data_IF_343483304471
#
_entry.id   IF_343483304471
#
_cell.length_a   1.000
_cell.length_b   1.000
_cell.length_c   1.000
_cell.angle_alpha   90.00
_cell.angle_beta   90.00
_cell.angle_gamma   90.00
#
_symmetry.space_group_name_H-M   'P 1'
#
loop_
_entity.id
_entity.type
_entity.pdbx_description
1 polymer ?
#
# COMPACT_ATOMS: atom_id res chain seq x y z
N UNK A 1 8.82 11.20 -14.26
CA UNK A 1 8.28 9.29 -13.54
C UNK A 1 7.35 9.56 -12.12
N UNK A 2 6.49 9.04 -11.95
CA UNK A 2 6.06 9.46 -10.67
C UNK A 2 6.91 8.55 -9.43
N UNK A 3 6.56 9.02 -8.23
CA UNK A 3 7.91 8.20 -7.36
C UNK A 3 6.67 7.17 -6.45
N UNK A 4 7.66 5.65 -6.20
CA UNK A 4 6.92 4.95 -5.38
C UNK A 4 6.53 5.67 -3.97
N UNK A 5 5.76 4.29 -3.79
CA UNK A 5 4.71 4.84 -2.38
C UNK A 5 4.75 3.70 -1.82
N UNK A 6 4.32 3.93 -0.20
CA UNK A 6 3.67 3.12 0.56
C UNK A 6 2.79 2.80 0.83
N UNK A 7 1.29 1.83 0.51
CA UNK A 7 0.19 1.65 1.09
C UNK A 7 0.16 0.51 1.81
N UNK A 8 -1.30 0.30 2.25
CA UNK A 8 -1.35 -0.99 2.90
C UNK A 8 -1.80 -1.81 1.78
N UNK A 9 -1.55 -3.23 1.73
CA UNK A 9 -1.92 -4.39 0.95
C UNK A 9 -3.46 -4.68 1.46
N UNK A 10 -3.83 -4.85 2.19
CA UNK A 10 -5.09 -5.63 3.05
C UNK A 10 -5.48 -4.68 3.64
N UNK A 11 -7.30 -5.38 4.17
CA UNK A 11 -7.57 -4.78 5.96
C UNK A 11 -6.79 -5.39 6.71
N UNK A 12 -6.42 -4.77 7.57
CA UNK A 12 -5.86 -5.17 9.06
C UNK A 12 -6.34 -4.90 10.58
N UNK A 13 -6.92 -5.76 11.17
CA UNK A 13 -6.85 -5.32 12.66
C UNK A 13 -6.18 -6.05 13.98
N UNK A 14 -6.14 -5.18 14.93
CA UNK A 14 -5.50 -6.19 16.11
C UNK A 14 -5.82 -5.54 17.51
N UNK A 15 -5.79 -5.65 18.66
CA UNK A 15 -6.31 -5.04 19.47
C UNK A 15 -5.18 -5.64 20.85
N UNK A 16 -5.81 -4.29 21.58
CA UNK A 16 -4.76 -4.60 23.04
C UNK A 16 -5.55 -3.89 24.06
N UNK A 17 -4.89 -4.06 24.97
CA UNK A 17 -6.00 -3.61 26.65
C UNK A 17 -4.94 -2.43 27.48
N UNK A 18 -5.27 -1.57 27.48
CA UNK A 18 -4.08 -0.68 28.52
C UNK A 18 -5.29 -0.14 29.68
N UNK A 19 -4.50 0.29 30.98
CA UNK A 19 -5.64 0.28 32.62
C UNK A 19 -6.96 -0.30 32.23
N UNK A 20 -7.52 -1.67 31.65
CA UNK A 20 -8.77 -1.77 31.32
C UNK A 20 -9.26 -1.41 30.27
N UNK A 21 -8.97 -0.38 29.66
CA UNK A 21 -9.60 0.14 28.38
C UNK A 21 -9.15 -0.26 27.22
N UNK A 22 -9.96 -1.10 26.48
CA UNK A 22 -9.16 -1.73 24.86
C UNK A 22 -9.76 -0.97 23.80
N UNK A 23 -8.51 -1.24 22.95
CA UNK A 23 -8.51 -0.20 21.97
C UNK A 23 -8.49 -1.87 20.90
N UNK A 24 -9.07 -1.03 19.71
CA UNK A 24 -9.03 -1.93 18.79
C UNK A 24 -8.53 -1.24 17.41
N UNK A 25 -7.86 -1.17 16.78
CA UNK A 25 -7.22 -0.74 15.46
C UNK A 25 -7.57 -1.36 14.71
N UNK A 26 -7.84 -0.56 13.31
CA UNK A 26 -8.47 -0.91 11.99
C UNK A 26 -7.85 -0.49 11.24
N UNK A 27 -7.34 -0.96 9.76
CA UNK A 27 -6.74 -0.16 8.92
C UNK A 27 -6.90 -0.65 7.36
N UNK A 28 -7.31 -0.11 6.79
CA UNK A 28 -7.81 -0.61 5.51
C UNK A 28 -7.01 0.41 4.29
N UNK A 29 -7.13 -0.10 2.73
CA UNK A 29 -6.09 0.53 1.72
C UNK A 29 -7.32 0.83 1.37
N UNK A 30 -7.48 2.55 0.88
CA UNK A 30 -8.35 3.42 0.01
C UNK A 30 -8.22 4.25 -0.80
N UNK A 31 -8.69 5.09 -2.14
CA UNK A 31 -8.03 5.43 -2.72
C UNK A 31 -8.89 6.90 -2.78
N UNK A 32 -9.85 6.95 -2.22
CA UNK A 32 -10.83 8.29 -2.12
C UNK A 32 -11.30 8.40 -0.87
N UNK A 33 -11.81 10.00 -0.55
CA UNK A 33 -12.17 10.11 0.42
C UNK A 33 -13.95 9.38 0.58
N UNK A 34 -14.59 9.00 0.19
CA UNK A 34 -15.77 8.38 0.20
C UNK A 34 -15.32 6.87 0.41
N UNK A 35 -14.72 6.37 0.07
CA UNK A 35 -14.41 4.83 0.36
C UNK A 35 -13.62 5.22 2.18
N UNK A 36 -12.90 5.97 2.02
CA UNK A 36 -12.37 6.20 3.98
C UNK A 36 -13.41 6.55 4.76
N UNK A 37 -14.48 7.09 4.54
CA UNK A 37 -15.80 7.65 4.72
C UNK A 37 -16.81 6.82 5.29
N UNK A 38 -16.66 5.62 4.23
CA UNK A 38 -17.74 4.60 3.88
C UNK A 38 -17.04 3.47 5.29
N UNK A 39 -15.61 3.47 5.04
CA UNK A 39 -15.43 2.27 6.41
C UNK A 39 -15.32 3.01 7.46
N UNK A 40 -14.67 4.50 7.74
CA UNK A 40 -15.34 4.70 8.75
C UNK A 40 -16.62 4.54 9.11
N UNK A 41 -17.78 5.05 8.54
CA UNK A 41 -19.38 4.66 9.17
C UNK A 41 -19.61 2.84 9.44
N UNK A 42 -18.80 2.27 8.69
CA UNK A 42 -18.89 0.51 8.94
C UNK A 42 -18.36 -0.09 10.23
N UNK A 43 -17.09 0.76 10.44
CA UNK A 43 -16.63 0.43 11.89
C UNK A 43 -17.53 1.18 12.92
N UNK A 44 -17.78 2.43 13.16
CA UNK A 44 -18.80 2.74 13.59
C UNK A 44 -19.88 2.28 13.87
N UNK A 45 -20.69 1.92 13.32
CA UNK A 45 -22.02 0.95 13.21
C UNK A 45 -21.76 -0.14 13.85
N UNK A 46 -20.32 -1.24 13.38
CA UNK A 46 -20.15 -2.34 14.23
C UNK A 46 -19.51 -1.90 15.84
N UNK A 47 -19.27 -0.58 15.89
CA UNK A 47 -19.25 -0.49 17.77
C UNK A 47 -20.01 0.86 17.99
N UNK A 48 -21.18 0.75 17.91
CA UNK A 48 -22.49 1.67 18.22
C UNK A 48 -22.30 1.98 19.75
N UNK A 49 -21.66 1.25 20.71
CA UNK A 49 -21.82 0.96 22.13
C UNK A 49 -19.93 1.48 22.61
N UNK A 50 -19.06 1.61 21.55
CA UNK A 50 -18.06 2.04 21.75
C UNK A 50 -17.88 3.94 22.42
N UNK A 51 -16.73 3.69 23.44
CA UNK A 51 -16.56 5.16 23.59
C UNK A 51 -15.99 6.05 22.97
N UNK A 52 -14.87 5.84 22.18
CA UNK A 52 -14.67 6.81 20.79
C UNK A 52 -14.80 6.00 19.60
N UNK A 53 -14.40 6.13 18.52
CA UNK A 53 -13.76 5.68 17.31
C UNK A 53 -13.05 7.10 16.62
N UNK A 54 -12.04 6.93 16.67
CA UNK A 54 -11.07 7.85 16.57
C UNK A 54 -10.41 7.36 14.86
N UNK A 55 -10.40 8.76 14.46
CA UNK A 55 -9.84 7.96 12.90
C UNK A 55 -9.05 9.20 12.40
N UNK A 56 -8.25 8.20 11.18
CA UNK A 56 -7.27 9.31 10.17
C UNK A 56 -7.39 8.19 9.20
N UNK A 57 -7.12 9.67 7.98
CA UNK A 57 -6.90 9.02 6.41
C UNK A 57 -5.89 9.98 5.89
N UNK A 58 -5.30 9.18 4.72
CA UNK A 58 -4.34 9.84 3.89
C UNK A 58 -4.36 9.04 2.79
N UNK A 59 -4.38 10.68 1.93
CA UNK A 59 -4.74 9.92 0.08
C UNK A 59 -3.69 10.80 -0.41
N UNK A 60 -3.12 9.72 -1.45
CA UNK A 60 -2.03 10.66 -2.60
C UNK A 60 -2.41 11.31 -3.28
N UNK A 61 -3.89 10.93 -3.97
CA UNK A 61 -4.08 12.24 -5.09
C UNK A 61 -4.92 13.44 -3.89
N UNK A 62 -4.79 14.91 -4.36
CA UNK A 62 -4.79 15.81 -3.25
C UNK A 62 -4.35 16.03 -2.13
N UNK A 63 -3.06 15.22 -1.98
CA UNK A 63 -2.41 14.96 -1.05
C UNK A 63 -3.80 15.20 0.34
N UNK A 64 -4.75 14.49 0.35
CA UNK A 64 -5.85 14.73 1.52
C UNK A 64 -4.97 14.12 2.75
N UNK A 65 -5.34 15.07 3.85
CA UNK A 65 -4.70 14.17 5.23
C UNK A 65 -5.77 14.55 6.06
N UNK A 66 -6.45 13.97 7.16
CA UNK A 66 -7.50 14.21 7.66
C UNK A 66 -7.68 13.14 9.01
N UNK A 67 -7.93 13.37 10.22
CA UNK A 67 -8.56 12.95 11.55
C UNK A 67 -9.14 13.50 12.31
N UNK A 68 -9.92 12.92 13.25
CA UNK A 68 -10.89 12.86 14.11
C UNK A 68 -10.51 12.68 15.56
N UNK A 69 -10.44 13.25 16.54
CA UNK A 69 -10.27 13.01 18.14
C UNK A 69 -11.48 12.32 18.63
N UNK A 70 -12.57 12.18 17.56
CA UNK A 70 -13.77 11.58 18.44
C UNK A 70 -14.54 11.68 19.58
N UNK A 71 -14.35 12.96 20.04
CA UNK A 71 -14.51 13.31 21.59
C UNK A 71 -13.92 12.93 22.64
N UNK A 72 -12.57 12.39 22.43
CA UNK A 72 -11.53 12.64 23.30
C UNK A 72 -10.65 14.04 23.14
N UNK A 73 -9.95 14.35 24.17
CA UNK A 73 -9.54 15.08 24.87
C UNK A 73 -8.55 15.82 22.99
N UNK A 74 -8.67 17.09 22.75
CA UNK A 74 -8.22 17.79 21.55
C UNK A 74 -6.76 17.61 21.25
N UNK A 75 -6.37 16.57 20.14
CA UNK A 75 -5.13 16.28 19.56
C UNK A 75 -4.41 14.97 20.65
N UNK A 76 -5.14 14.51 21.29
CA UNK A 76 -4.57 13.29 22.04
C UNK A 76 -4.89 12.11 21.26
N UNK A 77 -5.69 11.87 20.33
CA UNK A 77 -5.84 10.62 19.68
C UNK A 77 -5.74 10.62 18.07
N UNK A 78 -7.07 11.62 17.40
CA UNK A 78 -6.55 11.56 15.70
C UNK A 78 -5.54 12.01 15.20
N UNK A 79 -4.17 13.01 15.98
CA UNK A 79 -3.61 13.81 15.24
C UNK A 79 -2.55 12.18 15.75
N UNK A 80 -2.28 11.69 17.14
CA UNK A 80 -1.69 10.21 17.00
C UNK A 80 -1.54 9.55 15.88
N UNK A 81 -2.75 8.82 15.36
CA UNK A 81 -3.21 7.95 14.65
C UNK A 81 -3.21 8.14 13.41
N UNK A 82 -3.09 9.68 12.57
CA UNK A 82 -2.53 10.17 11.64
C UNK A 82 -1.20 9.95 11.80
N UNK A 83 -0.17 10.51 12.63
CA UNK A 83 1.56 10.54 12.80
C UNK A 83 1.63 9.54 12.40
N UNK A 84 1.21 8.01 12.36
CA UNK A 84 1.47 6.79 12.44
C UNK A 84 1.67 6.62 10.79
N UNK A 85 0.24 7.28 10.09
CA UNK A 85 0.75 7.28 8.75
C UNK A 85 1.85 7.86 8.00
N UNK A 86 1.83 8.98 8.74
CA UNK A 86 2.85 10.06 8.35
C UNK A 86 4.41 9.54 8.61
N UNK A 87 4.43 9.31 9.57
CA UNK A 87 6.18 8.53 9.69
C UNK A 87 6.52 7.61 9.45
N UNK A 88 5.42 6.40 8.83
CA UNK A 88 5.49 5.44 7.85
C UNK A 88 5.65 5.49 6.47
N UNK A 89 5.22 6.66 6.13
CA UNK A 89 5.36 7.25 4.80
C UNK A 89 3.63 6.53 4.21
N UNK A 90 2.48 6.07 4.80
CA UNK A 90 1.65 5.58 3.93
C UNK A 90 0.77 6.22 4.12
N UNK A 91 0.07 6.17 2.30
CA UNK A 91 -0.66 6.93 1.89
C UNK A 91 -2.03 6.16 1.21
N UNK A 92 -2.93 6.32 0.71
CA UNK A 92 -4.12 5.58 0.28
C UNK A 92 -4.51 4.59 1.62
N UNK A 93 -5.08 5.11 2.43
CA UNK A 93 -5.48 4.23 3.49
C UNK A 93 -6.08 5.00 4.59
N UNK A 94 -6.67 4.50 5.16
CA UNK A 94 -7.54 4.67 6.37
C UNK A 94 -6.91 3.99 7.78
N UNK A 95 -7.34 4.43 8.99
CA UNK A 95 -7.23 3.88 9.89
C UNK A 95 -8.01 4.54 11.55
N UNK A 96 -8.87 3.45 12.14
CA UNK A 96 -9.56 3.59 12.96
C UNK A 96 -9.32 3.20 14.04
N UNK A 97 -9.57 3.53 15.15
CA UNK A 97 -9.11 3.31 16.58
C UNK A 97 -10.38 3.27 17.52
N UNK A 98 -11.05 2.11 17.83
CA UNK A 98 -12.18 1.86 18.64
C UNK A 98 -11.66 1.44 19.55
N UNK A 99 -12.11 2.56 20.96
CA UNK A 99 -11.96 2.81 22.29
C UNK A 99 -13.30 2.31 23.09
N UNK A 100 -13.05 1.08 23.87
CA UNK A 100 -13.36 0.71 25.16
C UNK A 100 -13.20 1.78 26.15
N UNK A 101 -13.89 2.44 26.78
CA UNK A 101 -13.70 3.06 28.29
C UNK A 101 -13.44 1.73 29.39
N UNK A 102 -12.22 2.09 29.78
CA UNK A 102 -12.20 0.66 31.47
C UNK A 102 -12.29 1.08 32.89
N UNK A 103 -13.09 2.51 32.85
CA UNK A 103 -13.12 3.26 34.09
C UNK A 103 -11.96 3.82 34.63
N UNK A 104 -10.58 3.54 34.51
CA UNK A 104 -9.34 4.28 34.55
C UNK A 104 -8.90 5.11 33.53
N UNK A 105 -8.74 6.48 34.17
CA UNK A 105 -8.61 7.22 32.99
C UNK A 105 -7.23 7.04 33.00
N UNK A 106 -6.10 7.57 31.35
CA UNK A 106 -5.20 7.13 30.72
C UNK A 106 -4.67 8.51 30.94
N UNK A 107 -5.11 9.73 31.03
CA UNK A 107 -4.10 11.13 31.07
C UNK A 107 -3.76 11.38 29.58
N UNK A 108 -3.51 12.41 29.41
CA UNK A 108 -3.24 13.25 27.68
C UNK A 108 -2.51 12.07 27.07
N UNK A 109 -0.86 12.31 28.04
CA UNK A 109 0.38 10.99 27.07
C UNK A 109 -0.20 9.71 27.43
N UNK A 110 -1.19 9.67 28.16
CA UNK A 110 -1.66 8.04 28.01
C UNK A 110 -2.34 7.84 26.93
N UNK A 111 -3.29 8.55 26.38
CA UNK A 111 -4.13 8.49 25.29
C UNK A 111 -3.03 8.55 24.19
N UNK A 112 -2.23 9.68 24.10
CA UNK A 112 -1.31 9.67 22.96
C UNK A 112 -0.94 8.30 22.57
N UNK A 113 0.10 7.80 23.50
CA UNK A 113 0.69 6.38 23.29
C UNK A 113 -0.32 5.41 23.17
N UNK A 114 -1.09 5.06 23.29
CA UNK A 114 -2.54 4.07 23.18
C UNK A 114 -3.04 4.22 21.46
N UNK A 115 -2.92 5.57 21.65
CA UNK A 115 -3.64 5.65 19.79
C UNK A 115 -2.71 5.28 18.89
N UNK A 116 -1.41 5.73 19.42
CA UNK A 116 -0.23 5.66 18.56
C UNK A 116 -0.04 4.19 17.95
N UNK A 117 0.26 3.56 19.24
CA UNK A 117 0.27 1.76 19.89
C UNK A 117 -1.14 1.43 18.80
N UNK A 118 -2.13 1.40 18.88
CA UNK A 118 -3.67 0.93 18.36
C UNK A 118 -3.13 0.99 16.86
N UNK A 119 -3.32 2.18 16.04
CA UNK A 119 -3.31 3.11 15.12
C UNK A 119 -1.72 2.08 14.18
N UNK A 120 -0.10 1.81 14.98
CA UNK A 120 0.54 0.85 14.96
C UNK A 120 0.21 -0.32 14.61
N UNK A 121 -0.45 -1.25 15.20
CA UNK A 121 -0.75 -2.84 15.67
C UNK A 121 -1.64 -3.07 14.05
N UNK A 122 -2.52 -2.24 13.79
CA UNK A 122 -3.63 -2.08 12.67
C UNK A 122 -2.62 -2.11 11.35
N UNK A 123 -2.40 -1.14 11.34
CA UNK A 123 -1.29 -1.14 10.03
C UNK A 123 -0.09 -1.83 9.62
N UNK A 124 0.25 -2.37 10.62
CA UNK A 124 1.10 -3.70 10.81
C UNK A 124 0.47 -5.01 10.42
N UNK A 125 -1.12 -5.05 11.07
CA UNK A 125 -1.50 -6.42 10.23
C UNK A 125 -2.24 -6.22 9.36
N UNK A 126 -2.43 -4.88 8.67
CA UNK A 126 -2.81 -4.29 7.00
C UNK A 126 -2.01 -4.55 6.34
N UNK A 127 -0.49 -5.41 6.16
CA UNK A 127 0.92 -4.92 5.74
C UNK A 127 1.28 -3.63 5.22
N UNK A 128 2.04 -3.52 5.47
CA UNK A 128 2.01 -2.16 4.52
C UNK A 128 3.19 -2.59 3.33
N UNK A 129 3.00 -2.27 2.33
CA UNK A 129 3.95 -2.47 0.78
C UNK A 129 4.07 -1.61 0.31
N UNK A 130 5.15 -1.38 -0.93
CA UNK A 130 5.97 -0.24 -1.81
C UNK A 130 5.11 -0.90 -3.19
N UNK A 131 4.73 0.49 -3.59
CA UNK A 131 4.24 0.26 -4.92
C UNK A 131 4.91 1.17 -5.72
N UNK A 132 5.65 0.48 -6.51
CA UNK A 132 6.64 1.14 -7.65
C UNK A 132 6.36 1.35 -9.15
N UNK A 133 6.46 3.02 -9.89
CA UNK A 133 6.09 2.55 -11.46
C UNK A 133 6.40 1.47 -11.65
N UNK A 134 5.82 1.00 -12.73
CA UNK A 134 6.07 -0.21 -13.38
C UNK A 134 5.20 0.08 -15.00
N UNK A 135 5.68 -0.87 -15.68
CA UNK A 135 5.14 -0.61 -17.24
C UNK A 135 5.20 -2.45 -17.72
N UNK A 136 4.41 -2.35 -18.36
CA UNK A 136 3.72 -4.27 -19.11
C UNK A 136 4.74 -3.75 -20.36
N UNK A 137 5.43 -4.72 -20.71
CA UNK A 137 6.37 -4.88 -21.93
C UNK A 137 5.35 -6.00 -22.43
N UNK A 138 5.46 -5.62 -23.71
CA UNK A 138 5.45 -6.96 -24.57
C UNK A 138 6.65 -6.80 -25.67
N UNK A 139 6.87 -8.33 -26.22
CA UNK A 139 7.54 -8.56 -27.74
C UNK A 139 7.27 -9.87 -28.09
N UNK A 140 7.51 -9.71 -29.28
CA UNK A 140 7.37 -10.82 -29.90
C UNK A 140 8.81 -11.56 -30.32
N UNK A 141 9.06 -12.98 -30.09
CA UNK A 141 10.22 -13.43 -29.94
C UNK A 141 10.27 -14.94 -30.93
N UNK A 142 11.09 -14.91 -31.23
CA UNK A 142 11.91 -16.17 -31.98
C UNK A 142 12.25 -17.55 -30.83
N UNK A 143 11.14 -18.08 -31.21
CA UNK A 143 11.96 -19.73 -30.25
C UNK A 143 13.66 -19.93 -30.12
N UNK A 144 14.23 -19.11 -30.86
CA UNK A 144 15.96 -19.06 -30.98
C UNK A 144 16.33 -18.14 -29.55
N UNK A 145 15.88 -17.40 -29.34
CA UNK A 145 16.15 -16.02 -28.60
C UNK A 145 15.05 -16.45 -27.49
N UNK A 146 14.11 -16.73 -26.86
CA UNK A 146 13.69 -16.88 -25.78
C UNK A 146 14.22 -17.65 -24.91
N UNK A 147 15.20 -18.54 -24.44
CA UNK A 147 15.99 -18.83 -23.52
C UNK A 147 16.75 -17.67 -22.81
N UNK A 148 17.21 -17.22 -24.15
CA UNK A 148 18.52 -16.15 -24.00
C UNK A 148 17.05 -15.07 -23.07
N UNK A 149 16.53 -14.25 -24.12
CA UNK A 149 15.53 -13.17 -23.12
C UNK A 149 15.35 -13.86 -21.64
N UNK A 150 15.01 -15.11 -21.49
CA UNK A 150 14.17 -15.57 -20.17
C UNK A 150 15.26 -15.48 -19.16
N UNK A 151 16.32 -15.39 -19.66
CA UNK A 151 17.54 -15.75 -19.08
C UNK A 151 18.62 -14.34 -18.47
N UNK A 152 18.15 -13.16 -19.10
CA UNK A 152 18.52 -12.20 -18.19
C UNK A 152 17.08 -11.31 -17.59
N UNK A 153 15.90 -11.67 -17.63
CA UNK A 153 14.95 -11.20 -17.00
C UNK A 153 14.85 -11.02 -15.64
N UNK A 154 15.69 -12.00 -15.21
CA UNK A 154 15.27 -11.62 -13.65
C UNK A 154 16.66 -10.72 -12.85
N UNK A 155 17.22 -10.34 -13.90
CA UNK A 155 18.55 -8.89 -13.96
C UNK A 155 17.40 -7.93 -13.43
N UNK A 156 16.32 -8.05 -13.85
CA UNK A 156 15.84 -6.38 -13.99
C UNK A 156 14.79 -7.12 -13.15
N UNK A 157 14.27 -7.49 -12.38
CA UNK A 157 13.40 -7.80 -11.44
C UNK A 157 12.27 -7.86 -11.92
N UNK A 158 11.78 -8.60 -13.41
CA UNK A 158 10.80 -8.89 -13.88
C UNK A 158 9.93 -9.51 -13.63
N UNK A 159 8.48 -9.52 -13.71
CA UNK A 159 7.32 -10.64 -13.65
C UNK A 159 6.86 -11.09 -14.91
N UNK A 160 7.06 -12.16 -15.23
CA UNK A 160 6.24 -12.45 -16.16
C UNK A 160 5.22 -12.60 -16.44
N UNK A 161 3.90 -11.80 -17.04
CA UNK A 161 2.72 -11.88 -16.88
C UNK A 161 2.22 -13.10 -17.69
N UNK A 162 2.44 -13.05 -18.95
CA UNK A 162 1.79 -13.99 -19.92
C UNK A 162 3.09 -14.33 -20.88
N UNK A 163 2.79 -15.42 -21.60
CA UNK A 163 3.86 -16.37 -22.78
C UNK A 163 2.98 -17.17 -23.84
N UNK A 164 2.37 -16.10 -24.85
CA UNK A 164 2.00 -17.33 -25.90
C UNK A 164 2.64 -17.52 -26.62
N UNK A 165 2.58 -19.36 -27.09
CA UNK A 165 3.64 -20.02 -27.69
C UNK A 165 2.68 -20.28 -29.32
N UNK A 166 2.97 -19.30 -29.93
CA UNK A 166 2.57 -19.71 -31.13
C UNK A 166 3.64 -19.75 -32.27
N UNK A 167 3.45 -19.05 -33.58
CA UNK A 167 4.00 -19.15 -34.68
C UNK A 167 5.56 -18.46 -34.34
N UNK A 168 5.39 -17.68 -33.18
CA UNK A 168 7.14 -16.94 -32.50
C UNK A 168 6.00 -16.96 -30.88
N UNK A 169 6.67 -16.69 -30.25
CA UNK A 169 6.26 -16.80 -28.88
C UNK A 169 6.53 -15.19 -28.43
N UNK A 170 5.04 -14.84 -28.18
CA UNK A 170 4.60 -13.35 -27.64
C UNK A 170 4.48 -13.44 -25.91
N UNK A 171 5.39 -12.95 -25.42
CA UNK A 171 5.60 -12.37 -24.04
C UNK A 171 4.98 -11.31 -23.63
N UNK A 172 4.52 -10.87 -22.59
CA UNK A 172 4.30 -9.62 -21.37
C UNK A 172 5.30 -9.97 -20.00
N UNK A 173 5.72 -9.05 -20.10
CA UNK A 173 6.28 -8.92 -19.06
C UNK A 173 6.17 -7.11 -18.08
N UNK A 174 5.76 -7.14 -17.04
CA UNK A 174 6.14 -6.31 -15.85
C UNK A 174 7.58 -5.95 -15.34
N UNK A 175 8.00 -4.53 -15.90
CA UNK A 175 9.03 -4.00 -15.43
C UNK A 175 9.40 -2.60 -14.60
N UNK A 176 9.57 -2.57 -13.42
CA UNK A 176 9.51 -1.24 -12.85
C UNK A 176 10.35 -0.03 -13.74
N UNK A 177 10.04 0.69 -13.86
CA UNK A 177 10.14 1.84 -15.01
C UNK A 177 12.00 2.35 -15.02
N UNK A 178 12.43 2.18 -13.84
CA UNK A 178 13.98 2.75 -13.41
C UNK A 178 14.84 1.51 -14.29
N UNK A 179 14.28 0.17 -14.67
CA UNK A 179 15.14 -0.93 -15.59
C UNK A 179 14.82 -1.12 -16.65
N UNK A 180 13.53 0.02 -17.38
CA UNK A 180 13.42 -0.08 -18.93
C UNK A 180 14.52 0.15 -19.61
N UNK A 181 15.43 1.09 -19.38
CA UNK A 181 16.36 1.87 -20.14
C UNK A 181 17.67 0.51 -20.35
N UNK A 182 17.94 0.43 -19.07
CA UNK A 182 19.08 -0.92 -18.97
C UNK A 182 18.38 -1.92 -19.97
N UNK A 183 17.28 -2.46 -19.55
CA UNK A 183 16.92 -3.91 -19.75
C UNK A 183 16.72 -3.67 -21.76
N UNK A 184 16.30 -2.68 -22.50
CA UNK A 184 16.10 -2.17 -23.57
C UNK A 184 17.73 -1.93 -24.64
N UNK A 185 18.67 -1.80 -23.90
CA UNK A 185 19.86 -1.44 -24.49
C UNK A 185 20.45 -3.11 -24.16
N UNK A 186 20.27 -3.96 -23.55
CA UNK A 186 20.59 -5.32 -23.20
C UNK A 186 20.31 -6.37 -24.38
N UNK A 187 18.76 -6.05 -24.41
CA UNK A 187 17.85 -6.90 -25.00
C UNK A 187 18.07 -6.67 -26.77
N UNK A 188 18.62 -5.42 -27.05
CA UNK A 188 18.80 -4.85 -28.23
C UNK A 188 20.49 -5.62 -28.60
N UNK A 189 21.29 -5.79 -27.71
CA UNK A 189 22.94 -6.06 -27.84
C UNK A 189 22.39 -7.48 -27.85
N UNK A 190 21.60 -8.40 -27.21
CA UNK A 190 21.71 -9.82 -27.19
C UNK A 190 20.96 -10.45 -28.43
N UNK A 191 19.84 -9.52 -28.89
CA UNK A 191 19.41 -10.12 -29.97
C UNK A 191 19.48 -9.74 -31.21
N UNK A 192 20.36 -8.46 -30.99
CA UNK A 192 20.98 -8.17 -32.51
C UNK A 192 19.69 -6.86 -33.12
N UNK A 193 18.81 -6.68 -32.25
CA UNK A 193 18.00 -5.60 -32.77
C UNK A 193 16.88 -6.58 -33.40
N UNK A 194 16.50 -7.44 -33.41
CA UNK A 194 15.68 -8.27 -34.09
C UNK A 194 14.54 -8.38 -32.60
N UNK A 195 14.20 -8.06 -32.04
CA UNK A 195 13.74 -8.13 -30.35
C UNK A 195 13.17 -6.63 -30.52
N UNK A 196 12.39 -6.26 -30.32
CA UNK A 196 11.90 -4.47 -30.11
C UNK A 196 10.78 -4.75 -28.88
N UNK A 197 11.05 -4.64 -27.67
CA UNK A 197 9.89 -4.43 -26.61
C UNK A 197 8.95 -3.03 -26.95
N UNK A 198 7.46 -3.23 -26.89
CA UNK A 198 7.09 -2.03 -26.66
C UNK A 198 6.05 -1.87 -25.47
N UNK A 199 5.31 -0.29 -24.88
CA UNK A 199 4.63 -0.81 -23.73
C UNK A 199 3.21 -0.55 -23.96
N UNK A 200 2.58 -1.69 -23.49
CA UNK A 200 0.95 -1.54 -23.58
C UNK A 200 0.57 -1.01 -22.54
N UNK A 201 0.83 -1.05 -21.06
CA UNK A 201 0.60 -0.53 -20.43
C UNK A 201 1.36 0.33 -19.19
N UNK A 202 1.04 1.56 -18.56
CA UNK A 202 1.90 1.79 -17.21
C UNK A 202 0.57 1.82 -15.97
N UNK A 203 1.09 1.20 -14.94
CA UNK A 203 0.44 1.19 -13.84
C UNK A 203 1.59 1.23 -12.50
N UNK A 204 1.21 1.23 -11.31
CA UNK A 204 1.59 1.05 -10.18
C UNK A 204 1.57 -0.28 -9.47
N UNK A 205 2.46 -0.80 -9.37
CA UNK A 205 2.53 -2.79 -9.16
C UNK A 205 3.67 -2.81 -8.07
N UNK A 206 3.58 -3.99 -6.95
CA UNK A 206 4.15 -4.34 -6.08
C UNK A 206 5.55 -5.75 -7.00
N UNK A 207 6.29 -5.21 -6.98
CA UNK A 207 7.40 -6.21 -7.67
C UNK A 207 8.38 -6.29 -6.52
N UNK A 208 8.86 -7.53 -6.31
CA UNK A 208 9.85 -7.35 -5.17
C UNK A 208 11.28 -7.10 -5.93
N UNK A 209 12.25 -6.38 -5.10
CA UNK A 209 13.73 -6.22 -5.38
C UNK A 209 14.38 -7.83 -5.25
#
# INVERSE_FOLDING_TARGET
MQAEYTTLADYGTDEFVEKRSRFIGYAKPVTTEEEAIAFIGEIRAQHREASHNVYAYALREGQVRRYSDDGEPQGTAGIPVLDVLQKSGIVDAVVVVTRYFGGTLLGAGGLVRAYTEGAAIAVRAARPRVMSPCTVLQMDIDYGQYGKITYILPKYHTVTLESDFGAAVRMQILIKDKYIEAFRKELTELTSATVVPYELEHRFDEIPE
#
